data_IF_460047519901
#
_entry.id   IF_460047519901
#
_cell.length_a   1.000
_cell.length_b   1.000
_cell.length_c   1.000
_cell.angle_alpha   90.00
_cell.angle_beta   90.00
_cell.angle_gamma   90.00
#
_symmetry.space_group_name_H-M   'P 1'
#
loop_
_entity.id
_entity.type
_entity.pdbx_description
1 polymer ?
#
# COMPACT_ATOMS: atom_id res chain seq x y z
N UNK A 1 20.17 5.96 20.58
CA UNK A 1 20.35 5.58 18.87
C UNK A 1 21.76 6.44 18.56
N UNK A 2 22.27 7.71 18.94
CA UNK A 2 23.67 8.17 18.57
C UNK A 2 24.80 7.11 18.93
N UNK A 3 24.69 6.71 19.82
CA UNK A 3 25.72 5.36 20.05
C UNK A 3 25.79 4.16 19.57
N UNK A 4 24.49 3.33 18.70
CA UNK A 4 24.10 2.86 18.02
C UNK A 4 24.94 2.92 16.65
N UNK A 5 24.45 3.91 16.36
CA UNK A 5 25.33 4.49 14.83
C UNK A 5 26.56 4.44 14.95
N UNK A 6 26.81 5.15 15.48
CA UNK A 6 28.30 5.63 16.11
C UNK A 6 29.57 3.96 16.19
N UNK A 7 28.45 2.69 17.00
CA UNK A 7 29.66 1.89 17.32
C UNK A 7 29.38 0.70 16.06
N UNK A 8 27.98 0.61 15.82
CA UNK A 8 27.60 -0.31 14.64
C UNK A 8 27.87 0.00 13.28
N UNK A 9 27.91 1.40 12.89
CA UNK A 9 28.55 2.16 11.44
C UNK A 9 27.35 1.84 10.68
N UNK A 10 26.04 1.76 11.47
CA UNK A 10 24.51 1.28 10.86
C UNK A 10 23.90 2.40 10.83
N UNK A 11 23.51 3.28 9.58
CA UNK A 11 23.03 4.71 9.80
C UNK A 11 21.71 4.18 10.11
N UNK A 12 20.54 5.20 10.91
CA UNK A 12 19.66 5.07 11.41
C UNK A 12 18.85 6.26 10.56
N UNK A 13 17.93 5.74 9.45
CA UNK A 13 17.35 6.67 8.79
C UNK A 13 15.51 7.03 8.92
N UNK A 14 15.32 8.61 8.44
CA UNK A 14 13.87 8.78 8.69
C UNK A 14 13.37 8.57 9.99
N UNK A 15 13.63 8.38 11.41
CA UNK A 15 13.01 7.90 12.46
C UNK A 15 12.25 9.13 12.75
N UNK A 16 10.88 9.07 13.19
CA UNK A 16 9.99 9.95 13.48
C UNK A 16 10.33 10.34 15.07
N UNK A 17 10.47 10.81 15.61
CA UNK A 17 10.39 11.32 17.10
C UNK A 17 9.33 12.53 17.50
N UNK A 18 8.72 12.10 18.65
CA UNK A 18 7.65 13.24 19.25
C UNK A 18 8.23 13.69 20.14
N UNK A 19 8.91 15.11 19.75
CA UNK A 19 9.08 16.27 20.98
C UNK A 19 8.78 17.23 21.41
N UNK A 20 7.50 17.31 22.57
CA UNK A 20 6.84 18.18 22.38
C UNK A 20 5.59 17.96 21.68
N UNK A 21 4.78 19.29 21.11
CA UNK A 21 4.13 19.42 19.82
C UNK A 21 4.49 19.12 18.33
N UNK A 22 5.70 18.68 18.50
CA UNK A 22 6.45 18.79 17.25
C UNK A 22 7.19 17.13 17.26
N UNK A 23 6.97 16.69 15.40
CA UNK A 23 7.36 15.98 15.06
C UNK A 23 8.55 16.00 13.80
N UNK A 24 9.45 15.67 14.67
CA UNK A 24 10.59 15.41 14.63
C UNK A 24 11.16 14.38 13.54
N UNK A 25 11.66 14.53 12.02
CA UNK A 25 12.26 13.60 11.07
C UNK A 25 13.73 13.34 11.51
N UNK A 26 14.28 12.41 12.14
CA UNK A 26 15.82 12.57 12.06
C UNK A 26 16.45 11.67 11.60
N UNK A 27 17.66 11.92 10.95
CA UNK A 27 18.33 10.28 10.29
C UNK A 27 19.74 10.77 10.76
N UNK A 28 20.30 9.55 11.07
CA UNK A 28 21.42 9.73 11.54
C UNK A 28 22.43 8.56 11.36
N UNK A 29 23.91 9.02 10.55
CA UNK A 29 24.32 8.47 9.67
C UNK A 29 26.29 8.79 10.35
N UNK A 30 27.01 7.69 10.41
CA UNK A 30 28.30 7.68 10.51
C UNK A 30 28.92 8.44 9.97
N UNK A 31 29.97 9.56 9.94
CA UNK A 31 31.14 9.92 9.18
C UNK A 31 32.32 9.84 9.37
N UNK A 32 32.60 9.03 10.62
CA UNK A 32 34.08 8.33 10.69
C UNK A 32 33.60 7.09 12.04
N UNK A 33 33.46 5.84 11.30
CA UNK A 33 33.54 4.79 12.07
C UNK A 33 34.02 4.89 13.37
N UNK A 34 33.50 4.47 14.33
CA UNK A 34 33.82 4.53 16.25
C UNK A 34 34.45 5.88 16.38
N UNK A 35 34.67 6.77 15.75
CA UNK A 35 34.92 8.38 16.50
C UNK A 35 33.76 9.12 16.17
N UNK A 36 32.79 9.47 15.05
CA UNK A 36 31.45 10.56 14.96
C UNK A 36 30.80 9.90 13.71
N UNK A 37 29.55 10.90 14.01
CA UNK A 37 28.19 10.68 13.30
C UNK A 37 27.97 12.02 13.43
N UNK A 38 27.20 12.24 12.17
CA UNK A 38 25.93 13.30 11.82
C UNK A 38 25.05 13.41 12.28
N UNK A 39 24.07 13.78 11.85
CA UNK A 39 22.55 14.00 12.31
C UNK A 39 21.58 15.02 11.58
N UNK A 40 20.82 14.63 10.63
CA UNK A 40 19.85 15.58 9.99
C UNK A 40 18.42 15.52 11.00
N UNK A 41 18.34 16.98 11.48
CA UNK A 41 16.87 16.71 11.76
C UNK A 41 15.68 18.02 11.26
N UNK A 42 15.22 17.18 10.92
CA UNK A 42 13.80 17.83 10.26
C UNK A 42 12.37 18.19 11.02
N UNK A 43 11.83 19.67 11.31
CA UNK A 43 11.05 20.18 11.75
C UNK A 43 9.58 19.75 10.73
N UNK A 44 9.15 18.95 10.65
CA UNK A 44 7.80 18.08 9.79
C UNK A 44 6.45 19.33 9.87
N UNK A 45 6.81 20.15 10.40
CA UNK A 45 5.62 21.73 11.11
C UNK A 45 6.11 22.66 10.24
N UNK A 46 7.40 22.81 9.14
CA UNK A 46 7.70 23.46 8.43
C UNK A 46 6.78 24.08 7.10
N UNK A 47 6.37 25.52 7.05
CA UNK A 47 5.69 25.07 6.18
C UNK A 47 5.36 24.99 4.86
N UNK A 48 6.77 25.23 4.31
CA UNK A 48 6.92 24.58 2.71
C UNK A 48 7.18 23.17 2.97
N UNK A 49 7.37 22.50 3.59
CA UNK A 49 7.73 21.16 4.01
C UNK A 49 5.98 20.29 4.11
N UNK A 50 4.99 21.08 4.77
CA UNK A 50 4.02 20.67 5.08
C UNK A 50 2.81 20.39 3.43
N UNK A 51 3.03 21.30 2.80
CA UNK A 51 1.92 21.24 1.97
C UNK A 51 2.39 19.67 0.36
N UNK A 52 3.23 19.76 0.05
CA UNK A 52 4.21 18.89 -0.38
C UNK A 52 3.68 17.25 0.11
N UNK A 53 3.89 17.36 1.93
CA UNK A 53 3.86 15.99 2.27
C UNK A 53 2.35 15.62 2.67
N UNK A 54 1.40 16.50 2.64
CA UNK A 54 0.01 16.01 2.50
C UNK A 54 -0.29 15.58 1.01
N UNK A 55 0.23 16.54 0.28
CA UNK A 55 -0.39 15.99 -1.09
C UNK A 55 -0.53 14.75 -1.55
N UNK A 56 1.79 14.21 -0.96
CA UNK A 56 1.99 12.72 -1.35
C UNK A 56 1.20 11.88 -0.69
N UNK A 57 1.43 12.19 0.53
CA UNK A 57 0.14 10.77 1.36
C UNK A 57 -1.22 11.28 1.00
N UNK A 58 -1.75 12.06 0.30
CA UNK A 58 -2.91 12.03 -0.13
C UNK A 58 -2.85 11.76 -1.51
N UNK A 59 -2.12 11.46 -2.23
CA UNK A 59 -2.08 10.75 -3.49
C UNK A 59 -1.48 8.99 -3.92
N UNK A 60 -1.35 9.00 -2.58
CA UNK A 60 -0.57 7.24 -1.90
C UNK A 60 -1.94 6.82 -1.41
N UNK A 61 -2.77 7.87 -0.96
CA UNK A 61 -4.16 6.85 -0.50
C UNK A 61 -5.52 7.00 -1.55
N UNK A 62 -5.19 7.70 -2.72
CA UNK A 62 -5.59 7.44 -3.76
C UNK A 62 -5.29 6.32 -4.48
N UNK A 63 -4.16 6.13 -4.59
CA UNK A 63 -3.64 4.65 -5.48
C UNK A 63 -3.84 3.82 -4.94
N UNK A 64 -3.72 3.29 -3.49
CA UNK A 64 -3.99 2.16 -3.03
C UNK A 64 -5.92 2.05 -2.84
N UNK A 65 -6.64 3.27 -2.86
CA UNK A 65 -8.16 3.34 -3.17
C UNK A 65 -8.52 2.54 -4.37
N UNK A 66 -7.70 3.16 -5.82
CA UNK A 66 -7.38 2.80 -6.93
C UNK A 66 -7.17 1.77 -7.43
N UNK A 67 -6.24 0.72 -6.58
CA UNK A 67 -5.89 -0.52 -6.55
C UNK A 67 -7.08 -1.65 -6.15
N UNK A 68 -7.27 -1.26 -4.93
CA UNK A 68 -8.61 -1.71 -4.62
C UNK A 68 -9.24 -2.06 -4.95
N UNK A 69 -10.06 -0.79 -5.26
CA UNK A 69 -11.44 -0.72 -6.23
C UNK A 69 -11.24 -1.67 -7.29
N UNK A 70 -9.92 -1.45 -7.87
CA UNK A 70 -9.46 -2.42 -9.54
C UNK A 70 -9.55 -3.83 -9.12
N UNK A 71 -9.19 -4.54 -8.17
CA UNK A 71 -9.27 -5.93 -7.83
C UNK A 71 -10.67 -6.30 -7.25
N UNK A 72 -11.16 -5.06 -6.96
CA UNK A 72 -12.91 -5.78 -6.49
C UNK A 72 -13.18 -5.97 -7.79
N UNK A 73 -13.66 -5.03 -8.82
CA UNK A 73 -13.63 -4.92 -10.06
C UNK A 73 -13.07 -5.95 -10.77
N UNK A 74 -12.02 -6.67 -10.82
CA UNK A 74 -11.79 -7.90 -11.30
C UNK A 74 -12.26 -8.94 -10.74
N UNK A 75 -12.39 -9.07 -9.58
CA UNK A 75 -12.92 -10.50 -8.77
C UNK A 75 -14.69 -10.90 -9.01
N UNK A 76 -15.33 -9.27 -9.19
CA UNK A 76 -16.43 -9.19 -9.51
C UNK A 76 -17.23 -9.71 -11.15
N UNK A 77 -15.90 -9.11 -12.41
CA UNK A 77 -16.25 -9.87 -13.03
C UNK A 77 -16.17 -11.06 -13.84
N UNK A 78 -14.90 -11.39 -13.13
CA UNK A 78 -14.40 -13.03 -12.99
C UNK A 78 -15.32 -13.93 -12.44
N UNK A 79 -16.01 -13.73 -11.18
CA UNK A 79 -17.22 -14.28 -10.46
C UNK A 79 -18.62 -14.35 -10.93
N UNK A 80 -19.00 -12.99 -11.89
CA UNK A 80 -19.94 -13.09 -12.74
C UNK A 80 -19.83 -13.98 -14.10
N UNK A 81 -18.83 -13.56 -14.93
CA UNK A 81 -18.47 -14.54 -15.94
C UNK A 81 -19.06 -16.09 -15.39
N UNK A 82 -17.83 -16.30 -14.43
CA UNK A 82 -18.34 -17.75 -14.47
C UNK A 82 -19.53 -18.50 -13.95
N UNK A 83 -20.05 -17.89 -13.24
CA UNK A 83 -21.78 -17.49 -12.74
C UNK A 83 -22.66 -17.57 -13.53
N UNK A 84 -22.33 -17.24 -14.95
CA UNK A 84 -23.30 -16.94 -16.24
C UNK A 84 -22.40 -18.11 -16.89
N UNK A 85 -21.66 -18.35 -17.11
CA UNK A 85 -21.13 -20.23 -17.62
C UNK A 85 -22.13 -20.95 -16.79
N UNK A 86 -21.91 -21.30 -15.79
CA UNK A 86 -22.37 -22.55 -14.59
C UNK A 86 -24.11 -22.11 -15.13
N UNK A 87 -24.65 -21.17 -15.39
CA UNK A 87 -26.19 -20.96 -15.26
C UNK A 87 -26.09 -21.55 -16.84
N UNK A 88 -25.58 -20.97 -17.75
CA UNK A 88 -25.55 -21.31 -19.09
C UNK A 88 -25.93 -22.76 -19.46
N UNK A 89 -25.15 -23.41 -18.89
CA UNK A 89 -24.62 -24.94 -18.41
C UNK A 89 -26.08 -25.98 -17.34
N UNK A 90 -26.67 -25.20 -16.66
CA UNK A 90 -27.02 -25.65 -16.02
C UNK A 90 -28.46 -25.51 -17.44
N UNK A 91 -28.72 -24.33 -18.20
CA UNK A 91 -29.62 -24.22 -18.69
C UNK A 91 -30.31 -25.11 -20.09
N UNK A 92 -28.60 -25.54 -20.83
CA UNK A 92 -28.13 -26.08 -21.81
C UNK A 92 -28.77 -27.72 -21.21
N UNK A 93 -28.17 -28.49 -20.23
CA UNK A 93 -28.58 -29.73 -19.68
C UNK A 93 -29.77 -29.62 -19.45
N UNK A 94 -30.99 -28.84 -18.90
CA UNK A 94 -32.20 -29.04 -18.81
C UNK A 94 -32.77 -28.67 -20.47
N UNK A 95 -32.58 -27.67 -20.91
CA UNK A 95 -33.17 -27.80 -22.81
C UNK A 95 -33.11 -29.21 -23.66
N UNK A 96 -31.74 -29.69 -23.16
CA UNK A 96 -31.32 -30.96 -23.70
C UNK A 96 -32.55 -32.29 -23.17
N UNK A 97 -32.43 -32.30 -21.91
CA UNK A 97 -33.50 -32.94 -21.44
C UNK A 97 -34.76 -32.91 -21.73
N UNK A 98 -35.90 -31.73 -22.37
CA UNK A 98 -37.18 -31.61 -22.29
C UNK A 98 -36.86 -31.80 -24.07
N UNK A 99 -36.05 -31.59 -24.99
CA UNK A 99 -36.22 -31.64 -26.21
C UNK A 99 -35.71 -34.26 -26.12
N UNK A 100 -35.64 -34.32 -25.34
CA UNK A 100 -35.49 -35.83 -25.37
C UNK A 100 -37.00 -36.40 -24.68
N UNK A 101 -37.68 -35.58 -24.23
CA UNK A 101 -39.32 -35.72 -23.55
C UNK A 101 -40.00 -36.04 -24.93
N UNK A 102 -39.83 -34.81 -25.59
CA UNK A 102 -40.73 -34.48 -27.13
C UNK A 102 -40.75 -35.30 -28.37
N UNK A 103 -39.35 -36.13 -28.22
CA UNK A 103 -39.29 -37.01 -29.29
C UNK A 103 -39.60 -38.50 -29.20
N UNK A 104 -40.30 -38.41 -28.49
CA UNK A 104 -40.73 -40.08 -27.80
C UNK A 104 -41.96 -39.86 -27.64
#
# INVERSE_FOLDING_TARGET
MFTYVIREDVPVVSKDVHFDDKMLNISIFPIKKNKMCGAIVRDLYSPEVQGEEVITRVSEVIDKNLEMVQKIGFLLGEGASDTEQMLNSIIESYRKRSNTKNKT
#
